data_IF_056457977556
#
_entry.id   IF_056457977556
#
_cell.length_a   1.000
_cell.length_b   1.000
_cell.length_c   1.000
_cell.angle_alpha   90.00
_cell.angle_beta   90.00
_cell.angle_gamma   90.00
#
_symmetry.space_group_name_H-M   'P 1'
#
loop_
_entity.id
_entity.type
_entity.pdbx_description
1 polymer ?
#
# COMPACT_ATOMS: atom_id res chain seq x y z
N UNK A 1 -26.40 42.76 15.20
CA UNK A 1 -26.91 43.22 13.48
C UNK A 1 -26.38 44.18 13.02
N UNK A 2 -25.31 43.54 11.98
CA UNK A 2 -25.11 44.60 10.68
C UNK A 2 -24.17 45.56 10.88
N UNK A 3 -23.44 46.46 10.91
CA UNK A 3 -22.72 45.85 9.22
C UNK A 3 -20.98 46.79 9.46
N UNK A 4 -20.41 46.68 8.58
CA UNK A 4 -19.49 47.47 7.89
C UNK A 4 -18.46 48.81 8.30
N UNK A 5 -17.00 48.38 8.58
CA UNK A 5 -16.53 49.25 7.83
C UNK A 5 -14.84 48.80 7.40
N UNK A 6 -14.39 48.61 6.35
CA UNK A 6 -13.23 48.90 5.91
C UNK A 6 -12.73 50.34 5.96
N UNK A 7 -11.05 50.44 6.17
CA UNK A 7 -10.05 49.78 5.37
C UNK A 7 -8.66 49.54 5.99
N UNK A 8 -8.12 49.36 4.87
CA UNK A 8 -6.58 49.09 4.91
C UNK A 8 -5.84 50.14 4.85
N UNK A 9 -4.76 50.77 5.51
CA UNK A 9 -3.70 51.35 5.42
C UNK A 9 -2.43 50.96 5.82
N UNK A 10 -1.67 50.97 4.77
CA UNK A 10 0.37 50.99 4.54
C UNK A 10 0.80 52.44 4.92
N UNK A 11 1.79 51.98 5.60
CA UNK A 11 3.30 52.95 4.72
C UNK A 11 3.97 51.86 4.46
N UNK A 12 4.70 52.50 3.23
CA UNK A 12 5.84 52.18 2.23
C UNK A 12 7.03 51.66 3.04
N UNK A 13 8.26 50.81 2.70
CA UNK A 13 9.51 50.97 2.48
C UNK A 13 10.42 49.71 1.84
N UNK A 14 10.66 49.56 1.31
CA UNK A 14 11.17 48.47 0.34
C UNK A 14 12.67 47.86 0.56
N UNK A 15 13.15 47.32 0.17
CA UNK A 15 13.27 45.82 -0.67
C UNK A 15 14.23 44.59 -0.26
N UNK A 16 13.57 43.23 -0.80
CA UNK A 16 14.32 42.13 -0.66
C UNK A 16 13.45 40.47 -0.58
N UNK A 17 13.63 39.37 -1.49
CA UNK A 17 13.14 38.73 -1.47
C UNK A 17 11.36 38.43 -2.10
N UNK A 18 11.36 38.05 -2.80
CA UNK A 18 10.05 37.56 -3.46
C UNK A 18 9.63 36.32 -2.82
N UNK A 19 8.58 36.30 -2.04
CA UNK A 19 7.74 35.58 -1.64
C UNK A 19 6.79 36.39 -1.69
N UNK A 20 5.80 35.79 -2.95
CA UNK A 20 4.60 36.12 -3.37
C UNK A 20 3.66 35.53 -2.42
N UNK A 21 3.17 36.06 -1.12
CA UNK A 21 2.15 35.35 -0.41
C UNK A 21 0.74 36.35 -0.78
N UNK A 22 0.31 35.02 -1.56
CA UNK A 22 -0.94 35.02 -2.23
C UNK A 22 -2.07 34.56 -1.09
N UNK A 23 -2.75 35.74 -0.63
CA UNK A 23 -4.02 35.58 0.19
C UNK A 23 -4.96 35.49 -1.18
N UNK A 24 -5.40 34.21 -1.06
CA UNK A 24 -6.91 33.74 -2.14
C UNK A 24 -8.31 34.02 -1.39
N UNK A 25 -8.50 34.71 -1.81
CA UNK A 25 -10.33 34.71 -0.64
C UNK A 25 -10.92 33.46 -1.26
N UNK A 26 -12.31 32.77 -0.34
CA UNK A 26 -12.91 32.05 -0.82
C UNK A 26 -13.80 32.37 -1.43
N UNK A 27 -14.01 32.54 -2.79
CA UNK A 27 -15.08 31.86 -3.59
C UNK A 27 -15.16 30.91 -4.61
N UNK A 28 -16.52 29.80 -5.16
CA UNK A 28 -16.32 29.11 -5.86
C UNK A 28 -15.49 28.62 -6.68
N UNK A 29 -14.56 27.36 -6.25
CA UNK A 29 -14.04 26.29 -6.92
C UNK A 29 -15.21 24.89 -6.89
N UNK A 30 -15.49 24.52 -7.62
CA UNK A 30 -16.37 23.35 -8.29
C UNK A 30 -15.78 22.10 -7.64
N UNK A 31 -16.21 21.17 -7.44
CA UNK A 31 -15.96 20.07 -6.64
C UNK A 31 -15.46 19.07 -7.48
N UNK A 32 -15.22 18.69 -8.76
CA UNK A 32 -14.76 17.79 -9.63
C UNK A 32 -13.43 17.88 -10.11
N UNK A 33 -12.62 16.76 -9.95
CA UNK A 33 -11.12 16.58 -9.98
C UNK A 33 -10.22 16.49 -9.07
N UNK A 34 -10.17 15.27 -8.30
CA UNK A 34 -9.14 14.46 -7.50
C UNK A 34 -9.15 12.56 -7.75
N UNK A 35 -8.55 13.10 -8.85
CA UNK A 35 -8.72 11.11 -8.93
C UNK A 35 -7.47 10.72 -8.61
N UNK A 36 -7.45 9.94 -7.89
CA UNK A 36 -6.04 8.29 -7.66
C UNK A 36 -5.70 7.96 -8.56
N UNK A 37 -4.94 7.19 -8.97
CA UNK A 37 -4.11 6.30 -9.96
C UNK A 37 -3.57 5.27 -9.24
N UNK A 38 -3.81 4.65 -8.56
CA UNK A 38 -3.48 2.90 -8.13
C UNK A 38 -4.40 2.38 -6.83
N UNK A 39 -4.05 0.94 -6.80
CA UNK A 39 -5.24 -0.39 -6.72
C UNK A 39 -5.97 -0.52 -5.39
N UNK A 40 -6.80 -0.94 -5.44
CA UNK A 40 -7.45 -0.91 -4.27
C UNK A 40 -7.96 -2.31 -4.09
N UNK A 41 -7.66 -2.87 -2.89
CA UNK A 41 -7.77 -4.58 -2.14
C UNK A 41 -8.19 -4.68 -0.62
N UNK A 42 -9.34 -4.80 -1.04
CA UNK A 42 -10.24 -4.84 0.32
C UNK A 42 -11.35 -6.07 -0.08
N UNK A 43 -11.19 -7.24 0.56
CA UNK A 43 -12.40 -8.25 0.50
C UNK A 43 -12.99 -8.42 1.88
N UNK A 44 -14.25 -8.48 1.98
CA UNK A 44 -14.98 -9.33 3.04
C UNK A 44 -15.29 -10.71 2.63
N UNK A 45 -15.00 -11.92 2.89
CA UNK A 45 -14.86 -13.20 2.67
C UNK A 45 -15.37 -14.39 3.79
N UNK A 46 -16.38 -15.15 3.57
CA UNK A 46 -16.40 -16.77 3.88
C UNK A 46 -15.78 -17.78 3.87
N UNK A 47 -15.46 -18.66 4.82
CA UNK A 47 -15.10 -19.78 4.89
C UNK A 47 -15.98 -21.01 4.55
N UNK A 48 -15.91 -21.89 3.44
CA UNK A 48 -16.82 -23.58 3.11
C UNK A 48 -16.14 -24.42 4.35
N UNK A 49 -16.91 -24.42 5.49
CA UNK A 49 -16.96 -26.40 5.91
C UNK A 49 -18.68 -26.61 6.03
N UNK A 50 -18.69 -27.57 4.93
CA UNK A 50 -19.94 -27.89 5.13
C UNK A 50 -20.63 -28.45 6.48
N UNK A 51 -21.48 -27.57 7.06
CA UNK A 51 -22.64 -27.72 7.65
C UNK A 51 -23.96 -27.13 7.47
N UNK A 52 -24.77 -27.38 7.20
CA UNK A 52 -26.20 -26.59 7.32
C UNK A 52 -26.13 -25.65 8.69
N UNK A 53 -25.42 -24.28 8.72
CA UNK A 53 -26.12 -23.46 9.95
C UNK A 53 -27.11 -22.40 9.65
N UNK A 54 -27.78 -22.63 9.42
CA UNK A 54 -29.24 -21.33 9.69
C UNK A 54 -28.72 -20.65 10.80
N UNK A 55 -27.27 -19.62 10.86
CA UNK A 55 -27.70 -18.19 11.36
C UNK A 55 -27.21 -16.80 10.20
N UNK A 56 -27.72 -16.14 11.00
CA UNK A 56 -27.31 -14.68 10.09
C UNK A 56 -25.83 -14.40 10.40
N UNK A 57 -24.80 -14.28 9.10
CA UNK A 57 -23.34 -14.01 9.86
C UNK A 57 -23.64 -13.42 7.91
N UNK A 58 -22.50 -12.42 8.07
CA UNK A 58 -22.79 -10.66 6.72
C UNK A 58 -21.81 -11.57 5.53
N UNK A 59 -22.71 -12.48 4.83
CA UNK A 59 -21.85 -12.79 3.93
C UNK A 59 -21.28 -11.78 3.23
N UNK A 60 -20.13 -12.05 2.05
CA UNK A 60 -19.90 -10.86 1.09
C UNK A 60 -20.50 -10.66 0.19
N UNK A 61 -20.40 -9.33 0.25
CA UNK A 61 -21.61 -8.99 -0.15
C UNK A 61 -21.85 -8.93 -2.23
N UNK A 62 -21.12 -9.60 -2.77
CA UNK A 62 -20.70 -10.05 -4.04
C UNK A 62 -20.47 -11.14 -4.18
N UNK A 63 -20.19 -12.41 -3.06
CA UNK A 63 -19.98 -13.75 -3.26
C UNK A 63 -18.47 -13.52 -2.98
N UNK A 64 -17.66 -14.55 -3.11
CA UNK A 64 -16.03 -14.87 -3.43
C UNK A 64 -15.56 -14.49 -4.32
N UNK A 65 -14.52 -13.06 -4.26
CA UNK A 65 -13.98 -12.73 -5.78
C UNK A 65 -12.71 -12.57 -5.75
N UNK A 66 -12.19 -13.65 -4.77
CA UNK A 66 -10.84 -13.66 -4.83
C UNK A 66 -10.44 -14.87 -4.27
N UNK A 67 -10.84 -16.46 -4.89
CA UNK A 67 -10.75 -18.23 -4.57
C UNK A 67 -9.73 -17.97 -4.27
N UNK A 68 -8.52 -17.81 -4.86
CA UNK A 68 -7.44 -18.29 -5.28
C UNK A 68 -6.52 -17.48 -4.12
N UNK A 69 -6.31 -16.82 -3.47
CA UNK A 69 -6.14 -16.08 -2.93
C UNK A 69 -6.28 -15.75 -1.20
N UNK A 70 -7.86 -16.59 -1.31
CA UNK A 70 -8.42 -16.72 -0.33
C UNK A 70 -8.17 -18.48 -0.08
N UNK A 71 -7.62 -19.29 -0.84
CA UNK A 71 -7.05 -20.64 -0.70
C UNK A 71 -5.88 -20.39 -0.22
N UNK A 72 -4.98 -19.60 -0.84
CA UNK A 72 -3.60 -19.23 -0.14
C UNK A 72 -3.79 -18.95 0.75
N UNK A 73 -4.77 -17.69 1.37
CA UNK A 73 -4.84 -17.47 2.91
C UNK A 73 -5.24 -18.57 4.18
N UNK A 74 -6.03 -19.59 3.61
CA UNK A 74 -6.17 -20.33 4.78
C UNK A 74 -5.32 -21.20 4.95
N UNK A 75 -4.22 -21.64 3.44
CA UNK A 75 -3.21 -22.70 3.98
C UNK A 75 -2.52 -22.05 4.15
N UNK A 76 -1.77 -20.50 4.43
CA UNK A 76 -0.64 -19.82 4.62
C UNK A 76 -1.50 -18.84 5.81
N UNK A 77 -0.14 -17.45 5.97
CA UNK A 77 -0.45 -17.07 7.20
C UNK A 77 -1.04 -15.44 6.56
N UNK A 78 -1.75 -15.41 7.44
CA UNK A 78 -2.75 -14.00 7.28
C UNK A 78 -3.27 -13.16 8.50
N UNK A 79 -3.16 -12.12 9.03
CA UNK A 79 -3.47 -11.19 10.39
C UNK A 79 -5.00 -11.40 10.08
N UNK A 80 -5.84 -11.74 10.78
CA UNK A 80 -6.84 -11.21 10.72
C UNK A 80 -7.57 -10.80 12.57
N UNK A 81 -8.73 -9.82 12.07
CA UNK A 81 -9.73 -9.79 13.51
C UNK A 81 -10.42 -10.47 13.60
N UNK A 82 -10.53 -11.92 12.70
CA UNK A 82 -11.83 -12.99 12.84
C UNK A 82 -10.92 -13.90 13.10
N UNK A 83 -12.11 -15.18 13.32
CA UNK A 83 -11.04 -16.37 13.27
C UNK A 83 -10.85 -16.77 11.70
N UNK A 84 -11.24 -16.63 10.62
CA UNK A 84 -11.33 -16.77 8.93
C UNK A 84 -10.17 -15.65 8.97
N UNK A 85 -10.24 -15.84 7.41
CA UNK A 85 -9.86 -14.76 6.54
C UNK A 85 -10.27 -13.38 6.89
N UNK A 86 -9.56 -12.27 7.04
CA UNK A 86 -9.54 -11.07 7.04
C UNK A 86 -8.86 -10.06 7.33
N UNK A 87 -8.73 -9.26 7.48
CA UNK A 87 -7.58 -7.87 7.31
C UNK A 87 -6.96 -6.91 7.62
N UNK A 88 -6.50 -5.93 7.72
CA UNK A 88 -5.92 -4.58 8.55
C UNK A 88 -7.64 -3.58 8.20
N UNK A 89 -7.90 -3.39 9.60
CA UNK A 89 -8.31 -1.94 9.58
C UNK A 89 -7.56 -0.46 8.53
N UNK A 90 -8.74 0.10 8.10
CA UNK A 90 -8.14 1.47 7.50
C UNK A 90 -8.30 2.41 8.01
N UNK A 91 -6.88 3.08 8.35
CA UNK A 91 -7.01 4.51 9.62
C UNK A 91 -6.81 5.52 8.20
N UNK A 92 -6.74 6.73 9.27
CA UNK A 92 -6.80 8.35 8.76
C UNK A 92 -5.22 7.90 7.80
N UNK A 93 -4.89 8.54 6.94
CA UNK A 93 -3.86 8.79 6.77
C UNK A 93 -3.43 7.18 5.89
N UNK A 94 -3.74 6.46 5.33
CA UNK A 94 -3.50 5.52 4.75
C UNK A 94 -4.91 4.97 3.57
N UNK A 95 -5.51 5.72 3.20
CA UNK A 95 -6.79 5.68 2.03
C UNK A 95 -6.51 5.65 0.60
N UNK A 96 -4.95 5.12 0.30
CA UNK A 96 -4.63 5.87 -1.22
C UNK A 96 -3.28 5.41 -1.49
N UNK A 97 -3.23 4.87 -2.14
CA UNK A 97 -2.24 3.99 -2.73
C UNK A 97 -0.70 4.62 -2.23
N UNK A 98 0.07 5.74 -2.35
CA UNK A 98 1.06 6.52 -1.68
C UNK A 98 0.68 6.12 -0.20
N UNK A 99 0.04 6.90 0.48
CA UNK A 99 -0.65 6.44 1.61
C UNK A 99 -0.48 4.74 2.04
N UNK A 100 -0.83 4.13 2.11
CA UNK A 100 -0.84 2.74 2.37
C UNK A 100 0.27 2.16 1.87
N UNK A 101 1.37 2.43 1.09
CA UNK A 101 2.55 1.93 0.85
C UNK A 101 3.53 2.46 1.77
N UNK A 102 3.48 3.96 2.00
CA UNK A 102 3.93 4.56 3.06
C UNK A 102 3.55 3.93 3.99
N UNK A 103 2.62 3.64 4.68
CA UNK A 103 2.26 3.13 5.75
C UNK A 103 2.54 2.21 5.82
N UNK A 104 2.74 0.62 4.86
CA UNK A 104 3.54 -0.29 4.78
C UNK A 104 4.84 -0.58 5.14
N UNK A 105 5.83 0.11 3.96
CA UNK A 105 7.08 0.53 4.43
C UNK A 105 7.39 1.33 5.69
N UNK A 106 6.96 2.06 6.06
CA UNK A 106 7.35 3.41 7.11
C UNK A 106 6.92 3.20 8.71
N UNK A 107 5.45 2.38 8.75
CA UNK A 107 4.91 2.63 10.17
C UNK A 107 4.43 4.16 10.20
N UNK A 108 4.12 4.61 9.34
CA UNK A 108 3.56 6.34 9.61
C UNK A 108 2.35 6.30 8.78
N UNK A 109 1.40 7.77 8.74
CA UNK A 109 0.42 8.31 7.96
C UNK A 109 1.33 8.85 7.22
N UNK A 110 0.77 9.12 6.15
CA UNK A 110 0.52 10.10 4.64
C UNK A 110 -0.14 11.07 5.31
N UNK A 111 0.40 12.31 6.10
CA UNK A 111 -0.42 13.72 6.41
C UNK A 111 0.12 14.47 4.93
N UNK A 112 -0.21 15.09 3.94
CA UNK A 112 0.12 15.76 2.89
C UNK A 112 0.14 17.09 3.53
N UNK A 113 1.26 17.82 4.04
CA UNK A 113 1.64 19.31 4.71
C UNK A 113 0.79 20.23 3.29
N UNK A 114 -0.11 19.86 2.32
CA UNK A 114 -1.03 20.41 1.19
C UNK A 114 -2.41 19.68 0.91
N UNK A 115 -3.05 19.91 0.52
CA UNK A 115 -4.05 18.83 0.01
C UNK A 115 -4.08 18.84 -1.49
N UNK A 116 -4.45 17.29 -1.81
CA UNK A 116 -3.98 17.01 -3.10
C UNK A 116 -2.74 16.19 -3.41
N UNK A 117 -3.01 15.74 -4.72
CA UNK A 117 -1.42 14.63 -5.52
C UNK A 117 -0.57 15.44 -5.92
N UNK A 118 -1.38 16.90 -6.35
CA UNK A 118 0.11 17.51 -6.99
C UNK A 118 1.68 17.73 -6.43
N UNK A 119 2.35 16.71 -6.00
CA UNK A 119 3.66 17.12 -5.40
C UNK A 119 4.61 15.92 -6.07
N UNK A 120 5.31 16.99 -6.69
CA UNK A 120 6.26 17.31 -8.18
C UNK A 120 7.69 17.43 -7.46
N UNK A 121 7.74 17.48 -6.27
CA UNK A 121 9.27 17.92 -5.19
C UNK A 121 9.82 16.40 -5.88
N UNK A 122 11.41 16.84 -6.23
CA UNK A 122 12.63 15.56 -5.79
C UNK A 122 12.42 14.65 -4.44
N UNK A 123 11.91 15.59 -3.60
CA UNK A 123 12.12 15.53 -1.76
C UNK A 123 10.47 14.87 -1.73
N UNK A 124 10.46 13.76 -1.17
CA UNK A 124 9.04 12.94 -0.85
C UNK A 124 9.54 12.04 0.84
N UNK A 125 9.27 12.72 1.76
CA UNK A 125 10.14 12.28 3.23
C UNK A 125 11.14 10.89 3.55
N UNK A 126 11.93 11.91 2.39
CA UNK A 126 13.34 11.48 2.70
C UNK A 126 14.46 11.23 4.28
N UNK A 127 13.24 12.46 4.75
CA UNK A 127 14.24 12.25 6.19
C UNK A 127 13.39 10.80 7.07
N UNK A 128 12.43 10.53 6.62
CA UNK A 128 11.49 9.28 6.92
C UNK A 128 12.19 7.94 7.15
N UNK A 129 12.39 6.91 8.08
CA UNK A 129 13.25 5.68 8.11
C UNK A 129 12.22 4.92 7.49
N UNK A 130 12.45 3.81 6.92
CA UNK A 130 11.71 2.92 6.63
C UNK A 130 12.47 0.98 6.19
N UNK A 131 11.43 0.64 5.86
CA UNK A 131 11.35 -0.82 5.89
C UNK A 131 12.95 -1.17 5.35
N UNK A 132 12.65 -0.55 3.77
CA UNK A 132 13.47 -0.74 2.63
C UNK A 132 15.14 -0.36 3.13
N UNK A 133 15.22 0.88 3.80
CA UNK A 133 16.10 1.35 4.53
C UNK A 133 16.85 0.53 5.31
N UNK A 134 16.41 0.03 6.19
CA UNK A 134 16.69 -1.32 6.87
C UNK A 134 17.39 -2.56 6.74
N UNK A 135 16.28 -3.03 5.20
CA UNK A 135 16.74 -3.97 4.41
C UNK A 135 17.94 -3.20 3.50
N UNK A 136 18.33 -2.15 3.11
CA UNK A 136 19.35 -1.55 2.19
C UNK A 136 20.71 -1.89 3.09
N UNK A 137 20.41 -1.61 4.34
CA UNK A 137 21.91 -1.57 4.82
C UNK A 137 22.04 -3.39 5.37
N UNK A 138 21.10 -4.25 5.52
CA UNK A 138 21.50 -5.90 5.13
C UNK A 138 22.47 -6.18 3.72
N UNK A 139 22.13 -5.45 2.81
CA UNK A 139 22.36 -5.72 1.81
C UNK A 139 21.34 -6.30 0.54
N UNK A 140 20.11 -5.47 0.70
CA UNK A 140 19.39 -5.74 -0.34
C UNK A 140 19.66 -5.26 -1.35
N UNK A 141 19.42 -6.25 -2.57
CA UNK A 141 19.16 -5.85 -3.93
C UNK A 141 17.44 -5.36 -3.65
N UNK A 142 17.02 -3.38 -3.95
CA UNK A 142 16.06 -3.31 -4.24
C UNK A 142 15.02 -2.80 -5.53
N UNK A 143 13.97 -3.28 -5.81
CA UNK A 143 13.29 -2.90 -7.16
C UNK A 143 12.05 -2.94 -6.75
N UNK A 144 11.05 -1.90 -7.47
CA UNK A 144 10.07 -1.69 -7.52
C UNK A 144 9.39 -1.44 -9.04
N UNK A 145 8.26 -2.66 -9.40
CA UNK A 145 7.65 -2.67 -10.95
C UNK A 145 6.56 -2.07 -11.07
N UNK A 146 6.17 -1.18 -11.98
CA UNK A 146 4.72 -0.68 -12.23
C UNK A 146 4.54 -0.58 -13.55
N UNK A 147 3.10 -0.71 -13.95
CA UNK A 147 2.65 -0.19 -15.56
C UNK A 147 2.32 0.87 -15.32
N UNK A 148 2.87 1.66 -14.54
CA UNK A 148 2.19 3.40 -14.77
C UNK A 148 3.91 4.53 -14.77
N UNK A 149 3.56 5.41 -15.08
CA UNK A 149 4.33 6.87 -14.71
C UNK A 149 4.70 6.54 -13.20
N UNK A 150 5.73 6.19 -12.30
CA UNK A 150 5.44 6.43 -11.02
C UNK A 150 6.38 7.44 -10.41
N UNK A 151 6.73 8.72 -11.32
CA UNK A 151 6.78 10.10 -10.59
C UNK A 151 5.20 10.83 -10.68
N UNK A 152 4.04 9.97 -11.15
CA UNK A 152 2.67 10.39 -10.18
C UNK A 152 2.96 10.28 -8.78
N UNK A 153 2.24 11.85 -8.26
CA UNK A 153 2.39 11.57 -7.09
C UNK A 153 3.36 11.24 -5.99
N UNK A 154 4.47 11.49 -6.29
CA UNK A 154 6.02 11.37 -5.63
C UNK A 154 6.11 9.64 -5.25
N UNK A 155 5.80 9.06 -5.93
CA UNK A 155 5.90 7.65 -5.70
C UNK A 155 7.33 7.26 -6.05
N UNK A 156 7.83 7.51 -7.53
CA UNK A 156 9.17 7.92 -7.59
C UNK A 156 10.53 8.13 -7.03
N UNK A 157 9.97 9.37 -6.25
CA UNK A 157 10.81 10.01 -5.60
C UNK A 157 11.30 9.46 -4.27
N UNK A 158 10.30 9.37 -3.60
CA UNK A 158 9.85 8.35 -2.47
C UNK A 158 10.75 6.81 -2.69
N UNK A 159 10.56 6.23 -3.25
CA UNK A 159 10.95 4.83 -3.22
C UNK A 159 12.38 4.84 -3.82
N UNK A 160 12.97 5.90 -4.92
CA UNK A 160 14.73 6.16 -4.78
C UNK A 160 14.91 6.78 -3.23
N UNK A 161 14.52 7.53 -2.52
CA UNK A 161 14.35 8.21 -1.16
C UNK A 161 15.13 6.99 -0.62
N UNK A 162 14.51 6.13 -0.40
CA UNK A 162 14.66 5.20 0.10
C UNK A 162 15.44 3.61 -0.33
N UNK A 163 16.22 3.34 -1.35
CA UNK A 163 16.98 2.58 -1.95
C UNK A 163 16.29 1.71 -2.52
N UNK A 164 15.08 2.11 -3.34
CA UNK A 164 14.08 1.22 -4.36
C UNK A 164 14.90 2.12 -5.46
N UNK A 165 14.93 0.98 -6.55
CA UNK A 165 15.65 1.02 -7.59
C UNK A 165 13.78 1.22 -8.46
N UNK A 166 13.33 2.25 -9.35
CA UNK A 166 12.31 2.21 -10.11
C UNK A 166 12.44 1.79 -11.64
N UNK A 167 11.53 0.50 -11.39
CA UNK A 167 11.46 -0.02 -13.41
C UNK A 167 9.79 0.05 -13.64
N UNK A 168 9.61 1.09 -13.73
CA UNK A 168 8.20 1.86 -13.88
C UNK A 168 7.75 2.07 -15.76
N UNK A 169 7.14 2.00 -16.23
CA UNK A 169 6.57 2.36 -17.44
C UNK A 169 7.75 2.81 -18.53
N UNK A 170 7.98 4.49 -17.93
CA UNK A 170 9.15 5.12 -18.97
C UNK A 170 10.10 4.91 -18.97
N UNK A 171 10.53 3.60 -17.69
CA UNK A 171 11.89 2.73 -18.19
C UNK A 171 11.84 1.77 -18.99
N UNK A 172 10.69 1.18 -18.90
CA UNK A 172 10.72 -0.36 -20.08
C UNK A 172 10.23 0.41 -21.25
N UNK A 173 10.01 1.52 -21.33
CA UNK A 173 10.22 2.07 -23.28
C UNK A 173 11.43 2.70 -22.91
N UNK A 174 12.11 3.35 -22.25
CA UNK A 174 13.29 3.77 -22.64
C UNK A 174 14.33 2.61 -22.66
N UNK A 175 14.01 0.88 -22.40
CA UNK A 175 14.87 0.45 -22.56
C UNK A 175 14.76 -0.98 -23.97
N UNK A 176 13.19 -0.16 -24.42
CA UNK A 176 12.94 -1.19 -26.06
C UNK A 176 11.98 -2.16 -24.83
N UNK A 177 12.06 -2.31 -23.86
CA UNK A 177 11.10 -3.86 -23.36
C UNK A 177 9.43 -3.62 -24.02
N UNK A 178 8.77 -2.73 -23.67
CA UNK A 178 7.69 -1.99 -24.34
C UNK A 178 7.88 -0.73 -25.22
N UNK A 179 6.78 -0.77 -25.84
CA UNK A 179 6.85 0.49 -27.32
C UNK A 179 6.34 1.72 -26.52
N UNK A 180 6.69 2.98 -26.97
CA UNK A 180 6.66 3.92 -26.87
C UNK A 180 5.39 4.41 -26.63
N UNK A 181 4.24 3.59 -27.65
CA UNK A 181 2.97 3.65 -27.72
C UNK A 181 2.40 2.10 -27.57
N UNK A 182 1.56 2.21 -26.13
CA UNK A 182 0.63 1.04 -25.94
C UNK A 182 -0.25 0.42 -27.28
N UNK A 183 0.14 -0.63 -27.69
CA UNK A 183 -1.30 -1.47 -28.13
C UNK A 183 -2.32 -2.15 -27.56
N UNK A 184 -3.48 -2.72 -27.64
CA UNK A 184 -4.41 -3.33 -27.07
C UNK A 184 -3.69 -4.33 -26.18
N UNK A 185 -2.85 -4.81 -26.89
CA UNK A 185 -2.44 -6.16 -25.97
C UNK A 185 -1.60 -5.74 -25.11
N UNK A 186 -0.87 -4.26 -24.78
CA UNK A 186 -0.29 -4.19 -23.76
C UNK A 186 -1.02 -3.11 -22.71
N UNK A 187 -2.03 -2.20 -23.26
CA UNK A 187 -2.60 -1.49 -22.71
C UNK A 187 -3.72 -1.60 -21.95
N UNK A 188 -3.64 -1.72 -20.45
CA UNK A 188 -4.99 -1.21 -19.64
C UNK A 188 -5.60 0.14 -19.46
N UNK A 189 -6.47 0.26 -18.73
CA UNK A 189 -7.01 1.67 -18.41
C UNK A 189 -6.21 2.74 -17.73
N UNK A 190 -5.08 2.32 -17.45
CA UNK A 190 -4.39 3.52 -16.67
C UNK A 190 -2.80 3.40 -17.50
N UNK A 191 -2.35 2.22 -18.23
CA UNK A 191 -1.33 1.78 -18.24
C UNK A 191 -0.74 1.01 -18.66
N UNK A 192 0.37 0.11 -18.55
CA UNK A 192 0.03 -1.43 -18.45
C UNK A 192 -0.90 -2.17 -17.63
N UNK A 193 -1.49 -2.83 -18.61
CA UNK A 193 -2.06 -3.98 -17.64
C UNK A 193 -1.44 -4.95 -16.34
N UNK A 194 -2.08 -5.12 -15.75
CA UNK A 194 -1.15 -6.15 -14.34
C UNK A 194 -0.46 -7.42 -14.87
N UNK A 195 -1.01 -8.17 -15.94
CA UNK A 195 -1.27 -9.32 -16.50
C UNK A 195 0.58 -9.51 -17.05
N UNK A 196 0.70 -8.09 -17.86
CA UNK A 196 1.89 -7.56 -18.49
C UNK A 196 2.81 -7.45 -17.00
N UNK A 197 2.78 -6.88 -16.49
CA UNK A 197 3.40 -6.34 -14.90
C UNK A 197 3.88 -7.59 -14.16
N UNK A 198 3.29 -8.76 -14.26
CA UNK A 198 3.27 -10.22 -13.82
C UNK A 198 4.14 -10.99 -14.50
N UNK A 199 4.36 -10.69 -15.84
CA UNK A 199 5.23 -11.23 -16.53
C UNK A 199 6.73 -10.69 -16.59
N UNK A 200 6.62 -9.35 -16.40
CA UNK A 200 7.99 -8.47 -16.52
C UNK A 200 8.76 -9.03 -14.95
N UNK A 201 7.59 -8.92 -14.37
CA UNK A 201 8.05 -9.14 -12.83
C UNK A 201 9.13 -10.54 -12.61
N UNK A 202 8.40 -12.01 -13.49
CA UNK A 202 9.19 -12.61 -13.41
C UNK A 202 10.33 -13.23 -14.38
N UNK A 203 10.39 -12.10 -14.94
CA UNK A 203 11.54 -12.00 -15.98
C UNK A 203 12.28 -11.04 -15.28
N UNK A 204 12.36 -10.27 -14.47
CA UNK A 204 13.12 -9.58 -13.44
C UNK A 204 13.71 -10.34 -12.19
N UNK A 205 13.12 -11.39 -11.64
CA UNK A 205 13.23 -11.93 -10.68
C UNK A 205 14.68 -12.70 -10.65
N UNK A 206 15.48 -13.24 -11.74
CA UNK A 206 16.49 -14.25 -11.71
C UNK A 206 17.23 -12.96 -12.07
N UNK A 207 17.10 -12.06 -12.48
CA UNK A 207 18.52 -10.84 -12.93
C UNK A 207 18.75 -10.03 -11.81
N UNK A 208 18.34 -10.35 -10.04
CA UNK A 208 17.76 -9.42 -9.21
C UNK A 208 19.24 -10.37 -8.04
N UNK A 209 20.13 -9.48 -7.38
CA UNK A 209 21.33 -9.85 -6.72
C UNK A 209 20.73 -10.49 -5.20
N UNK A 210 20.41 -11.34 -4.88
CA UNK A 210 20.78 -11.83 -3.64
C UNK A 210 21.64 -11.57 -2.69
N UNK A 211 21.24 -10.98 -1.60
CA UNK A 211 19.37 -10.96 -0.96
C UNK A 211 19.12 -10.29 -1.60
N UNK A 212 17.22 -10.04 -1.89
CA UNK A 212 16.52 -8.86 -3.00
C UNK A 212 15.42 -8.80 -2.25
N UNK A 213 14.86 -8.19 -2.19
CA UNK A 213 13.37 -7.13 -2.20
C UNK A 213 12.81 -6.79 -3.96
N UNK A 214 11.41 -7.33 -4.36
CA UNK A 214 10.64 -7.02 -4.99
C UNK A 214 9.41 -6.35 -5.08
N UNK A 215 9.25 -5.49 -5.39
CA UNK A 215 7.86 -4.59 -5.25
C UNK A 215 7.37 -4.64 -6.46
N UNK A 216 5.93 -5.06 -6.57
CA UNK A 216 4.84 -5.17 -7.38
C UNK A 216 3.86 -4.48 -7.37
N UNK A 217 3.83 -3.65 -8.07
CA UNK A 217 2.24 -2.55 -7.95
C UNK A 217 1.50 -2.77 -8.78
N UNK A 218 0.17 -3.30 -8.64
CA UNK A 218 -1.19 -3.46 -9.71
C UNK A 218 -1.48 -2.34 -10.26
N UNK A 219 -2.52 -2.43 -11.04
CA UNK A 219 -3.20 -1.17 -11.24
C UNK A 219 -4.84 -1.75 -11.83
N UNK A 220 -5.39 -2.85 -12.21
CA UNK A 220 -6.44 -3.19 -12.73
C UNK A 220 -7.62 -3.34 -11.85
N UNK A 221 -7.47 -2.91 -10.56
CA UNK A 221 -8.68 -3.28 -9.68
C UNK A 221 -8.82 -1.39 -9.28
N UNK A 222 -8.42 -0.78 -10.43
CA UNK A 222 -8.85 0.64 -9.80
C UNK A 222 -10.51 0.72 -10.53
N UNK A 223 -10.54 1.79 -9.40
CA UNK A 223 -11.62 2.76 -9.65
C UNK A 223 -11.73 3.67 -11.05
N UNK A 224 -12.62 4.20 -11.30
CA UNK A 224 -14.65 3.78 -10.90
C UNK A 224 -14.43 2.06 -11.97
N UNK A 225 -13.94 1.54 -12.75
CA UNK A 225 -14.43 0.40 -13.41
C UNK A 225 -13.55 -0.84 -13.36
N UNK A 226 -12.07 -0.61 -13.27
CA UNK A 226 -11.38 -1.42 -13.08
C UNK A 226 -11.04 -2.22 -14.64
N UNK A 227 -9.99 -3.04 -15.12
CA UNK A 227 -10.01 -3.46 -16.02
C UNK A 227 -9.63 -5.03 -16.16
N UNK A 228 -10.28 -5.28 -16.90
CA UNK A 228 -9.87 -7.26 -17.38
C UNK A 228 -9.54 -7.36 -18.54
N UNK A 229 -8.23 -8.32 -18.18
CA UNK A 229 -7.24 -8.14 -18.74
C UNK A 229 -8.42 -9.55 -20.09
N UNK A 230 -8.88 -9.70 -21.26
CA UNK A 230 -9.25 -10.41 -22.45
C UNK A 230 -8.53 -11.18 -22.76
N UNK A 231 -7.18 -11.53 -22.90
CA UNK A 231 -6.11 -12.54 -23.00
C UNK A 231 -6.44 -13.26 -22.01
N UNK A 232 -5.77 -13.25 -20.64
CA UNK A 232 -5.66 -13.69 -19.21
C UNK A 232 -6.91 -13.97 -19.02
N UNK A 233 -8.17 -13.52 -18.92
CA UNK A 233 -9.36 -13.44 -17.88
C UNK A 233 -10.53 -13.05 -19.03
N UNK A 234 -10.49 -14.16 -19.90
CA UNK A 234 -11.88 -13.85 -21.40
C UNK A 234 -13.02 -14.43 -20.81
N UNK A 235 -12.94 -15.59 -19.57
CA UNK A 235 -13.83 -16.36 -19.20
C UNK A 235 -14.58 -15.46 -17.70
N UNK A 236 -14.11 -14.02 -17.62
CA UNK A 236 -14.36 -13.25 -16.72
C UNK A 236 -15.23 -12.35 -17.29
N UNK A 237 -16.87 -11.79 -16.41
CA UNK A 237 -17.08 -10.56 -16.68
C UNK A 237 -16.46 -9.43 -16.99
N UNK A 238 -16.68 -8.70 -17.79
CA UNK A 238 -15.79 -7.19 -17.80
C UNK A 238 -16.25 -5.95 -16.70
N UNK A 239 -16.28 -6.13 -15.62
CA UNK A 239 -17.25 -5.60 -14.65
C UNK A 239 -16.49 -5.15 -13.63
N UNK A 240 -16.35 -4.40 -12.73
CA UNK A 240 -15.49 -4.05 -11.71
C UNK A 240 -15.46 -5.22 -10.07
N UNK A 241 -16.37 -6.19 -10.29
CA UNK A 241 -15.77 -7.25 -9.82
C UNK A 241 -15.09 -8.20 -10.32
N UNK A 242 -15.41 -8.48 -11.67
CA UNK A 242 -14.57 -8.93 -12.49
C UNK A 242 -12.70 -8.72 -12.26
N UNK A 243 -12.75 -7.78 -12.76
CA UNK A 243 -11.60 -6.77 -11.98
C UNK A 243 -10.44 -7.42 -10.98
N UNK A 244 -11.36 -7.47 -9.94
CA UNK A 244 -11.01 -8.16 -8.73
C UNK A 244 -10.81 -10.15 -9.12
N UNK A 245 -11.29 -10.24 -9.65
CA UNK A 245 -11.42 -12.09 -9.72
C UNK A 245 -10.52 -12.05 -10.75
N UNK A 246 -10.14 -11.42 -11.66
CA UNK A 246 -8.96 -11.42 -12.66
C UNK A 246 -7.66 -10.91 -12.37
N UNK A 247 -7.38 -10.30 -11.07
CA UNK A 247 -6.12 -9.87 -9.89
C UNK A 247 -5.83 -10.83 -9.55
N UNK A 248 -7.36 -11.61 -8.65
CA UNK A 248 -6.79 -12.68 -7.76
C UNK A 248 -6.06 -14.05 -8.90
N UNK A 249 -6.11 -14.07 -9.54
CA UNK A 249 -6.13 -15.07 -10.89
C UNK A 249 -4.82 -14.65 -11.47
N UNK A 250 -4.37 -13.63 -11.40
CA UNK A 250 -2.99 -13.09 -11.64
C UNK A 250 -2.25 -13.64 -10.89
N UNK A 251 -2.30 -12.80 -9.51
CA UNK A 251 -1.17 -13.15 -8.73
C UNK A 251 -1.29 -14.58 -8.29
N UNK A 252 -2.29 -15.51 -8.17
CA UNK A 252 -1.99 -16.85 -7.63
C UNK A 252 -1.32 -17.31 -8.97
N UNK A 253 -1.31 -16.81 -10.02
CA UNK A 253 -0.55 -17.42 -10.91
C UNK A 253 1.08 -17.17 -11.17
N UNK A 254 1.04 -16.01 -10.96
CA UNK A 254 2.75 -15.32 -10.30
C UNK A 254 2.96 -16.08 -9.08
N UNK A 255 2.32 -16.19 -8.03
CA UNK A 255 2.84 -16.75 -6.74
C UNK A 255 3.33 -17.99 -7.16
N UNK A 256 2.74 -19.07 -7.65
CA UNK A 256 2.69 -20.34 -8.33
C UNK A 256 3.78 -20.29 -9.07
N UNK A 257 4.21 -19.65 -9.91
CA UNK A 257 5.67 -19.35 -11.38
C UNK A 257 7.00 -19.16 -10.25
N UNK A 258 6.57 -18.27 -9.68
CA UNK A 258 7.80 -17.65 -8.44
C UNK A 258 8.35 -18.71 -7.14
N UNK A 259 7.41 -19.06 -6.74
CA UNK A 259 7.39 -20.58 -6.12
C UNK A 259 8.01 -21.42 -6.62
N UNK A 260 7.98 -22.17 -7.77
CA UNK A 260 8.57 -22.74 -9.15
C UNK A 260 9.66 -22.75 -9.19
N UNK A 261 10.65 -21.18 -9.41
CA UNK A 261 11.92 -20.72 -9.04
C UNK A 261 12.47 -21.19 -8.22
N UNK A 262 12.08 -20.46 -6.87
CA UNK A 262 12.63 -20.47 -5.53
C UNK A 262 12.67 -20.99 -4.45
N UNK A 263 11.15 -21.99 -4.96
CA UNK A 263 10.45 -22.79 -3.78
C UNK A 263 10.54 -21.71 -2.00
N UNK A 264 10.99 -22.34 -1.00
CA UNK A 264 10.77 -21.52 0.37
C UNK A 264 11.63 -20.81 0.87
N UNK A 265 13.06 -20.59 -0.33
CA UNK A 265 13.40 -19.60 0.12
C UNK A 265 13.34 -17.89 -0.27
N UNK A 266 12.23 -18.15 -1.02
CA UNK A 266 11.16 -16.90 -1.15
C UNK A 266 10.28 -16.70 -0.43
N UNK A 267 10.25 -15.52 0.64
CA UNK A 267 8.94 -14.83 1.24
C UNK A 267 8.18 -14.22 0.41
N UNK A 268 6.76 -14.21 0.33
CA UNK A 268 6.05 -13.56 -0.55
C UNK A 268 5.15 -12.62 0.32
N UNK A 269 4.94 -11.43 -0.01
CA UNK A 269 3.86 -10.97 1.12
C UNK A 269 2.88 -10.18 0.16
N UNK A 270 1.53 -10.38 -0.16
CA UNK A 270 0.59 -9.89 -1.14
C UNK A 270 -0.26 -8.74 0.49
N UNK A 271 -0.23 -7.68 -0.31
CA UNK A 271 -1.25 -6.77 0.69
C UNK A 271 -2.06 -6.00 -0.49
N UNK A 272 -2.97 -5.76 -0.05
CA UNK A 272 -3.89 -4.68 -0.26
C UNK A 272 -3.58 -3.42 0.22
N UNK A 273 -3.39 -2.13 -0.30
CA UNK A 273 -2.57 -0.92 -0.05
C UNK A 273 -3.21 0.30 0.53
N UNK A 274 -5.28 -0.65 0.29
CA UNK A 274 -6.48 0.53 0.58
C UNK A 274 -7.71 -0.19 0.32
N UNK A 275 -8.53 0.09 1.19
CA UNK A 275 -10.13 -0.12 0.75
C UNK A 275 -10.42 0.27 -0.26
N UNK A 276 -11.62 -0.07 -1.56
CA UNK A 276 -12.26 0.34 -2.39
C UNK A 276 -12.83 1.78 -2.31
N UNK A 277 -12.04 2.63 -2.95
CA UNK A 277 -12.97 3.79 -3.40
C UNK A 277 -14.44 3.93 -4.24
N UNK A 278 -14.83 2.68 -4.67
CA UNK A 278 -15.92 2.70 -5.35
C UNK A 278 -16.91 3.46 -4.78
N UNK A 279 -17.25 4.89 -5.19
CA UNK A 279 -18.81 5.29 -5.17
C UNK A 279 -20.42 5.06 -5.72
N UNK A 280 -21.09 5.74 -5.51
CA UNK A 280 -22.26 4.84 -6.01
C UNK A 280 -22.73 3.89 -4.92
N UNK A 281 -22.89 3.73 -3.70
CA UNK A 281 -23.46 2.16 -3.28
C UNK A 281 -23.14 1.25 -3.69
N UNK A 282 -21.92 1.31 -4.37
CA UNK A 282 -21.19 -0.04 -4.72
C UNK A 282 -21.47 -1.53 -3.54
N UNK A 283 -20.19 -0.89 -2.33
CA UNK A 283 -20.52 -1.86 -1.13
C UNK A 283 -22.01 -2.10 -0.44
N UNK A 284 -22.60 -2.80 -0.08
CA UNK A 284 -23.92 -2.21 0.80
C UNK A 284 -23.34 -2.06 2.26
N UNK A 285 -24.62 -0.61 2.69
CA UNK A 285 -24.13 -0.51 4.11
C UNK A 285 -23.99 -1.51 4.88
N UNK A 286 -23.24 -1.18 6.06
CA UNK A 286 -22.63 -1.81 7.12
C UNK A 286 -22.09 -3.51 6.99
N UNK A 287 -21.52 -3.26 5.75
CA UNK A 287 -20.16 -4.27 5.50
C UNK A 287 -19.06 -4.36 5.93
N UNK A 288 -18.41 -4.73 7.03
CA UNK A 288 -17.26 -5.02 8.08
C UNK A 288 -16.43 -4.95 6.55
N UNK A 289 -15.25 -4.37 6.18
CA UNK A 289 -14.18 -4.08 5.11
C UNK A 289 -12.90 -4.28 5.57
N UNK A 290 -12.05 -4.78 5.29
CA UNK A 290 -10.48 -4.93 5.84
C UNK A 290 -9.72 -5.02 4.41
N UNK A 291 -8.16 -4.44 4.61
CA UNK A 291 -7.50 -4.29 3.59
C UNK A 291 -6.87 -5.59 3.61
N UNK A 292 -6.70 -6.46 2.37
CA UNK A 292 -6.31 -7.94 2.27
C UNK A 292 -4.75 -7.94 3.08
N UNK A 293 -3.87 -9.54 3.40
CA UNK A 293 -2.85 -9.41 3.77
C UNK A 293 -2.66 -11.16 3.84
N UNK A 294 -1.39 -11.39 3.25
CA UNK A 294 -1.38 -13.15 3.16
C UNK A 294 0.43 -12.74 3.45
N UNK A 295 0.99 -13.72 3.84
CA UNK A 295 2.89 -14.30 4.21
C UNK A 295 2.82 -16.06 3.64
N UNK A 296 3.41 -15.77 2.76
CA UNK A 296 3.83 -17.06 2.36
C UNK A 296 5.50 -17.02 2.32
N UNK A 297 5.56 -18.17 3.20
CA UNK A 297 6.95 -18.88 3.49
C UNK A 297 7.78 -17.52 4.31
N UNK A 298 7.28 -16.78 5.73
CA UNK A 298 7.64 -15.84 6.21
C UNK A 298 8.96 -16.74 7.26
N UNK A 299 10.06 -15.97 7.46
CA UNK A 299 11.28 -16.24 8.37
C UNK A 299 10.94 -15.54 9.48
N UNK A 300 9.86 -15.32 10.46
CA UNK A 300 9.27 -14.72 11.67
C UNK A 300 10.27 -15.15 12.64
N UNK A 301 11.08 -14.36 13.15
CA UNK A 301 11.91 -14.82 14.29
C UNK A 301 11.38 -15.08 16.08
N UNK A 302 10.36 -15.36 15.96
CA UNK A 302 9.43 -16.14 16.75
C UNK A 302 8.79 -17.02 16.14
N UNK A 303 8.20 -18.31 16.66
CA UNK A 303 7.05 -18.98 17.18
C UNK A 303 6.03 -18.37 16.45
N UNK A 304 5.04 -19.11 15.24
CA UNK A 304 3.92 -18.62 15.06
C UNK A 304 2.91 -19.95 14.39
N UNK A 305 1.67 -19.77 14.53
CA UNK A 305 1.09 -20.99 14.12
C UNK A 305 -0.48 -20.48 13.20
N UNK A 306 -0.99 -20.51 12.23
CA UNK A 306 -2.11 -19.91 11.83
C UNK A 306 -3.46 -19.71 12.49
N UNK A 307 -3.23 -19.69 13.91
CA UNK A 307 -4.45 -20.01 14.90
C UNK A 307 -3.86 -18.56 15.29
N UNK A 308 -2.51 -18.05 15.88
CA UNK A 308 -2.01 -17.25 16.52
C UNK A 308 -2.05 -15.98 15.60
N UNK A 309 -2.25 -16.15 14.73
CA UNK A 309 -2.39 -14.56 13.31
C UNK A 309 -3.66 -14.83 13.59
N UNK A 310 -4.62 -14.93 14.14
CA UNK A 310 -6.16 -15.05 14.37
C UNK A 310 -7.23 -13.99 15.32
N UNK A 311 -7.98 -13.24 15.08
CA UNK A 311 -8.23 -12.61 16.46
C UNK A 311 -7.40 -11.37 17.09
N UNK A 312 -6.56 -11.18 15.47
CA UNK A 312 -6.16 -9.83 15.70
C UNK A 312 -5.81 -8.88 14.88
N UNK A 313 -6.29 -7.63 15.82
CA UNK A 313 -6.80 -6.23 15.08
C UNK A 313 -5.51 -5.57 14.85
N UNK A 314 -4.95 -5.43 13.54
CA UNK A 314 -3.91 -4.70 12.71
C UNK A 314 -4.41 -3.35 11.81
N UNK A 315 -3.27 -2.20 11.98
CA UNK A 315 -3.64 -1.14 10.96
C UNK A 315 -2.34 -1.66 9.71
N UNK A 316 -2.75 -0.94 9.16
CA UNK A 316 -2.22 -0.76 7.89
C UNK A 316 0.21 -0.36 8.85
N UNK A 317 -0.06 0.44 9.77
CA UNK A 317 1.15 0.42 10.08
C UNK A 317 2.24 -0.85 10.82
N UNK A 318 1.52 -1.49 11.33
CA UNK A 318 1.65 -2.94 11.57
C UNK A 318 2.49 -3.90 10.82
N UNK A 319 2.30 -3.73 9.14
CA UNK A 319 2.98 -4.23 8.34
C UNK A 319 4.33 -4.25 8.37
N UNK A 320 4.98 -3.02 8.31
CA UNK A 320 6.16 -2.34 8.66
C UNK A 320 7.50 -3.66 9.28
N UNK A 321 7.47 -3.50 10.81
CA UNK A 321 7.78 -4.32 11.20
C UNK A 321 7.42 -6.00 10.85
N UNK A 322 6.67 -6.07 10.59
CA UNK A 322 6.26 -7.44 10.14
C UNK A 322 6.99 -8.12 8.43
N UNK A 323 7.13 -6.89 7.79
CA UNK A 323 8.00 -7.13 7.00
C UNK A 323 9.20 -7.65 6.78
N UNK A 324 9.73 -6.86 8.32
CA UNK A 324 11.26 -7.22 8.71
C UNK A 324 11.60 -8.07 9.18
N UNK A 325 10.50 -8.57 9.95
CA UNK A 325 10.65 -9.74 10.59
C UNK A 325 10.43 -11.18 9.60
N UNK A 326 9.09 -10.62 8.76
CA UNK A 326 9.03 -12.39 8.11
C UNK A 326 10.19 -12.19 6.74
N UNK A 327 11.38 -11.72 6.62
CA UNK A 327 13.07 -12.14 6.49
C UNK A 327 13.86 -12.29 7.33
N UNK A 328 13.36 -12.59 8.23
CA UNK A 328 14.32 -12.71 9.44
C UNK A 328 15.19 -11.24 10.59
N UNK A 329 14.50 -10.67 10.26
CA UNK A 329 14.85 -8.81 10.94
C UNK A 329 14.31 -9.03 11.74
N UNK A 330 14.36 -9.44 13.13
CA UNK A 330 13.68 -8.97 14.50
C UNK A 330 13.15 -7.34 14.35
N UNK A 331 11.75 -7.31 14.37
CA UNK A 331 11.61 -6.06 14.58
C UNK A 331 9.77 -6.07 15.29
N UNK A 332 10.12 -5.71 16.43
CA UNK A 332 8.93 -5.59 17.23
C UNK A 332 8.19 -4.25 17.57
N UNK A 333 8.64 -3.52 17.06
CA UNK A 333 7.68 -2.21 16.34
C UNK A 333 8.63 -1.41 15.43
N UNK A 334 7.77 -0.63 14.33
CA UNK A 334 8.53 0.47 13.83
C UNK A 334 7.43 1.45 13.05
N UNK A 335 7.98 2.74 13.75
CA UNK A 335 6.96 4.02 13.46
C UNK A 335 5.88 3.34 14.65
N UNK A 336 4.84 3.60 14.21
CA UNK A 336 3.62 3.46 15.00
C UNK A 336 3.12 2.05 14.80
N UNK A 337 3.14 1.28 14.00
CA UNK A 337 4.04 -0.20 13.96
C UNK A 337 4.14 -1.26 14.80
N UNK A 338 3.08 -2.13 15.28
CA UNK A 338 3.79 -3.14 16.95
C UNK A 338 3.26 -4.50 15.60
N UNK A 339 4.19 -5.05 16.15
CA UNK A 339 4.71 -6.26 15.51
C UNK A 339 3.38 -7.39 16.00
N UNK A 340 2.16 -8.03 15.83
CA UNK A 340 1.56 -8.76 16.56
C UNK A 340 2.36 -10.23 17.26
N UNK A 341 3.35 -10.09 16.75
CA UNK A 341 3.68 -11.66 16.88
C UNK A 341 4.48 -11.41 18.51
N UNK A 342 5.07 -10.54 18.88
CA UNK A 342 5.47 -9.99 20.44
C UNK A 342 4.64 -9.49 21.34
N UNK A 343 3.33 -8.87 20.85
CA UNK A 343 2.54 -8.30 22.38
C UNK A 343 1.39 -7.44 21.21
N UNK A 344 0.20 -6.51 21.65
CA UNK A 344 -0.80 -6.36 20.97
C UNK A 344 -0.58 -4.92 20.24
N UNK A 345 -0.89 -4.55 19.13
CA UNK A 345 -1.09 -3.64 18.34
C UNK A 345 -2.00 -2.51 19.32
N UNK A 346 -1.41 -1.38 18.32
CA UNK A 346 -1.96 -0.42 19.23
C UNK A 346 -3.72 -0.32 19.19
N UNK A 347 -4.04 -1.25 18.07
CA UNK A 347 -5.92 -1.03 17.50
C UNK A 347 -6.41 -2.25 18.76
N UNK A 348 -5.05 -3.11 19.71
CA UNK A 348 -5.89 -4.37 20.21
C UNK A 348 -5.50 -3.63 22.00
N UNK A 349 -4.73 -2.42 22.22
CA UNK A 349 -4.43 -2.40 23.39
C UNK A 349 -4.77 -0.95 23.97
N UNK A 350 -4.49 -0.04 23.25
CA UNK A 350 -4.31 1.79 23.56
C UNK A 350 -5.78 2.91 22.63
N UNK A 351 -5.72 2.13 21.64
CA UNK A 351 -6.94 2.76 20.63
C UNK A 351 -8.38 2.05 20.01
N UNK A 352 -9.26 2.54 20.09
CA UNK A 352 -10.20 1.99 18.53
C UNK A 352 -9.58 2.99 18.04
N UNK A 353 -10.70 2.58 16.52
CA UNK A 353 -10.13 3.14 15.59
C UNK A 353 -10.14 4.64 15.52
N UNK A 354 -11.24 5.13 16.04
CA UNK A 354 -11.85 6.26 15.95
C UNK A 354 -10.57 7.23 16.68
N UNK A 355 -10.45 6.79 17.66
CA UNK A 355 -9.32 7.28 18.65
C UNK A 355 -8.15 7.38 17.98
N UNK A 356 -7.19 6.51 17.28
CA UNK A 356 -6.33 6.34 16.88
C UNK A 356 -6.50 7.21 15.75
N UNK A 357 -8.07 7.64 14.99
CA UNK A 357 -8.06 8.58 13.80
C UNK A 357 -7.31 9.63 14.38
N UNK A 358 -8.29 9.91 15.10
CA UNK A 358 -7.89 11.62 16.11
C UNK A 358 -6.95 11.48 16.50
N UNK A 359 -5.90 10.91 16.76
CA UNK A 359 -4.47 11.15 17.58
C UNK A 359 -3.99 11.21 16.03
N UNK A 360 -4.06 10.51 14.93
CA UNK A 360 -3.05 10.90 13.67
C UNK A 360 -3.44 11.83 13.05
N UNK A 361 -4.67 12.75 13.31
CA UNK A 361 -5.17 14.27 12.42
C UNK A 361 -4.45 15.08 13.39
N UNK A 362 -4.01 14.99 14.44
CA UNK A 362 -3.45 16.11 14.84
C UNK A 362 -2.09 16.43 14.63
N UNK A 363 -1.58 17.57 14.48
CA UNK A 363 -0.20 18.45 13.86
C UNK A 363 0.24 17.96 14.73
N UNK A 364 1.86 17.36 13.51
CA UNK A 364 2.79 16.78 14.47
C UNK A 364 4.08 16.94 13.81
N UNK A 365 5.51 17.93 14.99
CA UNK A 365 6.56 18.14 14.36
C UNK A 365 7.55 17.14 13.82
N UNK A 366 7.38 15.89 14.20
CA UNK A 366 8.24 15.32 14.00
C UNK A 366 7.70 14.66 12.42
N UNK A 367 6.31 14.17 12.43
CA UNK A 367 5.90 14.04 11.03
C UNK A 367 5.88 15.10 10.11
N UNK A 368 6.04 16.57 9.91
CA UNK A 368 6.46 17.61 9.36
C UNK A 368 8.14 17.61 9.41
N UNK A 369 8.52 16.81 9.98
CA UNK A 369 10.43 16.82 9.80
C UNK A 369 10.69 16.01 9.01
N UNK A 370 9.96 15.41 8.49
CA UNK A 370 10.05 13.85 7.69
C UNK A 370 10.32 14.73 5.90
N UNK A 371 9.34 15.86 5.82
CA UNK A 371 9.69 16.37 4.66
C UNK A 371 10.45 17.43 4.48
N UNK A 372 11.80 17.21 5.35
CA UNK A 372 12.92 18.44 5.79
C UNK A 372 14.13 17.29 4.98
N UNK A 373 15.04 18.12 4.10
CA UNK A 373 16.09 17.38 3.68
C UNK A 373 17.49 17.44 4.86
N UNK A 374 17.95 16.66 4.91
CA UNK A 374 18.71 16.13 5.74
C UNK A 374 18.91 15.91 7.02
N UNK A 375 17.91 15.03 7.44
CA UNK A 375 16.93 14.47 8.50
C UNK A 375 17.10 13.50 9.07
N UNK A 376 17.44 12.38 7.80
CA UNK A 376 17.57 10.86 8.35
C UNK A 376 17.72 10.44 9.37
N UNK A 377 17.03 9.82 10.56
CA UNK A 377 17.84 9.26 11.78
C UNK A 377 18.70 8.24 11.12
N UNK A 378 19.43 8.47 12.07
CA UNK A 378 20.84 7.27 12.28
C UNK A 378 20.26 5.86 12.90
N UNK A 379 20.06 4.63 11.61
CA UNK A 379 19.57 3.27 12.26
C UNK A 379 20.51 2.60 13.88
N UNK A 380 21.39 3.66 14.58
CA UNK A 380 21.72 2.99 15.93
C UNK A 380 20.68 3.41 16.79
N UNK A 381 19.53 4.34 17.08
CA UNK A 381 18.45 4.31 17.65
C UNK A 381 17.18 2.94 17.62
N UNK A 382 17.19 2.39 16.49
CA UNK A 382 16.56 1.23 16.05
C UNK A 382 17.24 -0.13 17.01
N UNK A 383 16.34 -0.66 18.12
CA UNK A 383 16.67 -1.87 18.85
C UNK A 383 16.60 -3.00 17.79
N UNK A 384 17.30 -3.16 17.09
CA UNK A 384 17.54 -4.20 15.55
C UNK A 384 18.44 -5.18 15.88
N UNK A 385 18.57 -6.16 15.87
CA UNK A 385 18.56 -7.61 16.50
C UNK A 385 20.32 -7.22 15.50
N UNK A 386 21.39 -7.20 16.03
CA UNK A 386 22.93 -7.23 15.22
C UNK A 386 22.87 -8.64 14.14
N UNK A 387 23.54 -8.02 12.91
CA UNK A 387 23.57 -8.92 11.89
C UNK A 387 24.32 -10.21 12.47
N UNK A 388 23.44 -11.47 12.12
CA UNK A 388 24.22 -12.85 12.80
C UNK A 388 25.03 -13.08 11.55
N UNK A 389 26.42 -13.33 11.89
CA UNK A 389 27.58 -13.31 11.40
C UNK A 389 27.74 -14.54 10.65
#
# INVERSE_FOLDING_TARGET
>A
MRAFDSPCKAPFLSPKSNREQVCLESNDLDSSLSSSRAVQSGVAIHSPNTQKLESKSPQAPFGELIPSLSSLAQAHINFSPTNSIGGLVQVAGTGWTMAGTIAHLCGIPLAMPIGGNSFSNKYFLDSALCASDVLATRGYSQVYLSGLDSSFAGMKYFLQSHSIAVMDLPYFQAQGIVPAHLDQDLQGFWGLKDSKIFELALDTLPTLKEPFALYISTIDTHHPDGFVDSHACGDIERDYKGAFTCTDRLIADFIKRAQSIYGDSLSIVVLGDHLSMKVGGFFPPNVNRYVFNLFINPKFTTPYTIESTKSRTLSHFDIAPLLLDSVGIRAESFGLGRNPLYGQTLLESTFSQDELNAQISQKNRMYDSFWEVGHKPTLKHLHLAPKEQ
#
